data_IF_128228125619
#
_entry.id   IF_128228125619
#
_cell.length_a   1.000
_cell.length_b   1.000
_cell.length_c   1.000
_cell.angle_alpha   90.00
_cell.angle_beta   90.00
_cell.angle_gamma   90.00
#
_symmetry.space_group_name_H-M   'P 1'
#
loop_
_entity.id
_entity.type
_entity.pdbx_description
1 polymer ?
#
# COMPACT_ATOMS: atom_id res chain seq x y z
N UNK A 1 -23.61 -8.18 13.87
CA UNK A 1 -22.78 -9.40 12.64
C UNK A 1 -23.37 -8.50 11.39
N UNK A 2 -22.00 -7.93 11.21
CA UNK A 2 -21.69 -6.93 10.03
C UNK A 2 -21.73 -7.93 8.54
N UNK A 3 -22.89 -7.30 7.95
CA UNK A 3 -22.78 -7.85 6.79
C UNK A 3 -21.71 -7.65 5.66
N UNK A 4 -21.23 -9.02 4.87
CA UNK A 4 -20.35 -8.44 4.05
C UNK A 4 -20.88 -7.37 2.91
N UNK A 5 -20.00 -6.56 2.84
CA UNK A 5 -20.30 -5.60 1.72
C UNK A 5 -19.96 -6.40 0.03
N UNK A 6 -20.96 -6.04 -0.91
CA UNK A 6 -20.76 -7.03 -1.88
C UNK A 6 -19.67 -6.34 -2.84
N UNK A 7 -18.66 -7.42 -3.20
CA UNK A 7 -17.74 -7.37 -4.13
C UNK A 7 -18.52 -6.90 -5.12
N UNK A 8 -17.99 -6.00 -5.77
CA UNK A 8 -18.13 -5.64 -7.57
C UNK A 8 -16.66 -6.32 -8.10
N UNK A 9 -17.09 -6.95 -9.51
CA UNK A 9 -16.03 -6.98 -10.26
C UNK A 9 -16.46 -5.88 -11.37
N UNK A 10 -15.53 -5.36 -12.05
CA UNK A 10 -15.42 -4.69 -12.75
C UNK A 10 -14.41 -4.65 -14.23
N UNK A 11 -14.59 -4.25 -15.40
CA UNK A 11 -13.77 -5.26 -15.99
C UNK A 11 -13.37 -3.57 -16.35
N UNK A 12 -11.99 -4.25 -16.99
CA UNK A 12 -11.06 -3.46 -17.25
C UNK A 12 -9.96 -3.81 -18.48
N UNK A 13 -9.07 -3.11 -18.87
CA UNK A 13 -8.33 -3.32 -19.85
C UNK A 13 -7.03 -3.51 -19.61
N UNK A 14 -6.24 -3.96 -20.01
CA UNK A 14 -4.75 -4.16 -20.15
C UNK A 14 -3.83 -3.41 -20.16
N UNK A 15 -3.01 -2.95 -18.96
CA UNK A 15 -1.74 -1.91 -19.58
C UNK A 15 -0.66 -2.39 -19.41
N UNK A 16 -0.08 -2.44 -20.55
CA UNK A 16 1.19 -2.66 -21.62
C UNK A 16 2.39 -2.25 -20.80
N UNK A 17 2.54 -1.20 -19.75
CA UNK A 17 3.39 -0.11 -19.19
C UNK A 17 3.84 -0.13 -17.83
N UNK A 18 2.81 -1.21 -17.15
CA UNK A 18 2.86 -1.27 -15.62
C UNK A 18 4.15 -1.98 -15.21
N UNK A 19 5.62 -1.87 -15.76
CA UNK A 19 6.87 -2.29 -15.36
C UNK A 19 7.37 -1.64 -14.27
N UNK A 20 7.76 -2.48 -13.31
CA UNK A 20 7.90 -2.24 -11.98
C UNK A 20 9.99 -2.05 -12.58
N UNK A 21 10.34 -1.07 -11.67
CA UNK A 21 11.98 -1.00 -11.56
C UNK A 21 12.31 -1.20 -10.43
N UNK A 22 13.32 -1.40 -10.36
CA UNK A 22 14.00 -1.18 -8.50
C UNK A 22 13.54 -1.10 -7.34
N UNK A 23 12.49 0.22 -8.04
CA UNK A 23 12.21 1.35 -6.85
C UNK A 23 10.76 0.89 -7.07
N UNK A 24 10.24 0.22 -7.31
CA UNK A 24 8.90 -0.07 -7.90
C UNK A 24 7.93 0.62 -9.43
N UNK A 25 7.09 0.29 -9.12
CA UNK A 25 6.14 1.42 -10.31
C UNK A 25 6.34 2.62 -10.52
N UNK A 26 6.88 3.51 -11.27
CA UNK A 26 6.54 5.27 -11.28
C UNK A 26 6.17 5.58 -12.59
N UNK A 27 5.41 6.56 -12.22
CA UNK A 27 4.54 7.07 -13.58
C UNK A 27 4.10 8.49 -12.89
N UNK A 28 4.07 9.57 -14.15
CA UNK A 28 3.27 10.58 -13.94
C UNK A 28 1.66 10.66 -13.25
N UNK A 29 1.42 11.24 -12.43
CA UNK A 29 0.28 11.50 -11.80
C UNK A 29 -0.75 11.33 -12.78
N UNK A 30 -0.80 11.66 -13.65
CA UNK A 30 -2.27 11.60 -14.89
C UNK A 30 -1.87 10.46 -15.45
N UNK A 31 -1.40 9.57 -15.65
CA UNK A 31 -0.90 8.33 -15.87
C UNK A 31 -2.11 7.16 -14.92
N UNK A 32 -1.22 7.67 -13.67
CA UNK A 32 -2.01 7.13 -12.26
C UNK A 32 -4.01 6.96 -12.46
N UNK A 33 -4.18 8.36 -12.48
CA UNK A 33 -5.15 8.75 -12.94
C UNK A 33 -6.28 8.42 -14.07
N UNK A 34 -5.88 7.66 -15.34
CA UNK A 34 -5.80 6.75 -15.99
C UNK A 34 -7.15 5.82 -15.30
N UNK A 35 -8.29 5.40 -15.95
CA UNK A 35 -9.56 4.74 -15.51
C UNK A 35 -8.66 3.32 -15.26
N UNK A 36 -8.90 3.08 -14.01
CA UNK A 36 -8.62 1.52 -13.99
C UNK A 36 -6.70 1.16 -14.24
N UNK A 37 -5.84 2.02 -13.46
CA UNK A 37 -4.92 1.84 -13.92
C UNK A 37 -3.91 1.70 -12.35
N UNK A 38 -4.45 2.05 -11.72
CA UNK A 38 -4.02 1.94 -10.28
C UNK A 38 -4.86 0.61 -9.85
N UNK A 39 -6.00 0.68 -9.78
CA UNK A 39 -6.60 -1.14 -10.16
C UNK A 39 -6.17 -1.78 -10.62
N UNK A 40 -5.80 -1.96 -11.96
CA UNK A 40 -4.69 -3.15 -12.89
C UNK A 40 -3.90 -3.41 -12.37
N UNK A 41 -2.88 -2.63 -11.42
CA UNK A 41 -1.73 -2.83 -10.71
C UNK A 41 -2.17 -3.54 -9.69
N UNK A 42 -2.93 -3.09 -8.63
CA UNK A 42 -2.99 -3.63 -7.51
C UNK A 42 -3.05 -5.25 -7.43
N UNK A 43 -4.95 -5.38 -8.54
CA UNK A 43 -5.47 -6.52 -8.84
C UNK A 43 -4.16 -7.13 -9.21
N UNK A 44 -3.30 -7.36 -10.09
CA UNK A 44 -2.15 -7.83 -10.64
C UNK A 44 -1.24 -8.23 -9.30
N UNK A 45 -1.05 -7.89 -8.26
CA UNK A 45 -0.55 -8.27 -7.26
C UNK A 45 -1.11 -9.16 -6.39
N UNK A 46 -2.47 -8.87 -6.18
CA UNK A 46 -3.11 -9.74 -5.55
C UNK A 46 -3.83 -11.12 -6.34
N UNK A 47 -3.32 -11.14 -7.23
CA UNK A 47 -3.80 -12.50 -8.29
C UNK A 47 -2.38 -13.49 -8.58
N UNK A 48 -1.02 -12.69 -8.23
CA UNK A 48 0.00 -13.05 -8.33
C UNK A 48 0.24 -13.85 -6.91
N UNK A 49 0.00 -12.85 -5.86
CA UNK A 49 0.66 -13.41 -4.33
C UNK A 49 -0.78 -13.68 -3.60
N UNK A 50 -1.41 -15.21 -4.15
CA UNK A 50 -3.01 -15.65 -3.33
C UNK A 50 -2.57 -15.93 -1.69
N UNK A 51 -1.36 -15.27 -1.28
CA UNK A 51 -1.18 -15.76 0.57
C UNK A 51 -1.51 -14.35 0.93
N UNK A 52 -1.83 -13.79 0.40
CA UNK A 52 -2.56 -12.20 0.54
C UNK A 52 -3.47 -12.24 1.37
N UNK A 53 -4.66 -13.02 0.85
CA UNK A 53 -5.99 -13.60 1.41
C UNK A 53 -5.73 -14.36 3.18
N UNK A 54 -6.76 -13.33 3.62
CA UNK A 54 -7.11 -13.62 5.04
C UNK A 54 -5.72 -13.52 5.74
N UNK A 55 -5.39 -12.84 5.43
CA UNK A 55 -3.82 -12.08 5.88
C UNK A 55 -3.94 -10.37 6.09
N UNK A 56 -2.92 -10.13 7.29
CA UNK A 56 -2.56 -8.55 7.16
C UNK A 56 -1.85 -7.82 6.29
N UNK A 57 -2.38 -6.57 5.59
CA UNK A 57 -2.03 -6.03 4.65
C UNK A 57 -1.06 -4.60 5.07
N UNK A 58 0.25 -3.85 4.86
CA UNK A 58 0.48 -2.67 5.43
C UNK A 58 -0.04 -1.65 4.21
N UNK A 59 -0.54 -0.28 4.60
CA UNK A 59 -0.56 0.42 3.58
C UNK A 59 0.03 1.81 4.26
N UNK A 60 0.78 2.57 3.23
CA UNK A 60 1.29 3.94 3.18
C UNK A 60 1.94 4.47 2.62
N UNK A 61 2.15 5.66 2.56
CA UNK A 61 3.08 6.80 1.68
C UNK A 61 3.78 7.78 2.30
N UNK A 62 4.33 8.28 0.74
CA UNK A 62 5.06 10.09 1.32
C UNK A 62 3.79 11.13 1.31
N UNK A 63 2.83 10.96 1.48
CA UNK A 63 1.58 12.15 1.51
C UNK A 63 1.92 12.54 0.02
N UNK A 64 2.39 12.29 -1.18
CA UNK A 64 2.52 13.24 -2.44
C UNK A 64 1.01 13.16 -3.16
N UNK A 65 0.82 14.26 -4.22
CA UNK A 65 -0.56 14.20 -4.19
C UNK A 65 -0.97 12.89 -5.33
N UNK A 66 -2.44 12.23 -5.01
CA UNK A 66 -3.01 11.31 -5.15
C UNK A 66 -3.11 9.71 -4.37
N UNK A 67 -1.71 10.02 -2.91
CA UNK A 67 -1.71 9.53 -2.18
C UNK A 67 -2.78 8.97 -1.38
N UNK A 68 -3.55 10.08 -0.80
CA UNK A 68 -5.12 9.62 -0.24
C UNK A 68 -5.68 8.44 -0.94
N UNK A 69 -6.09 9.15 -2.09
CA UNK A 69 -7.19 8.77 -3.10
C UNK A 69 -6.48 7.09 -3.75
N UNK A 70 -5.38 6.83 -3.51
CA UNK A 70 -4.85 5.88 -3.74
C UNK A 70 -5.27 4.46 -2.75
N UNK A 71 -4.61 4.96 -1.92
CA UNK A 71 -4.88 4.13 -0.36
C UNK A 71 -6.56 3.71 0.35
N UNK A 72 -7.31 5.00 0.01
CA UNK A 72 -8.70 4.41 -0.66
C UNK A 72 -9.43 2.86 -1.58
N UNK A 73 -8.35 3.67 -2.68
CA UNK A 73 -8.63 2.40 -3.54
C UNK A 73 -8.53 1.56 -3.08
N UNK A 74 -6.98 0.59 -2.51
CA UNK A 74 -6.32 -0.03 -2.11
C UNK A 74 -7.17 -0.39 -0.91
N UNK A 75 -7.06 -0.01 0.14
CA UNK A 75 -8.09 -0.56 1.22
C UNK A 75 -9.80 -1.18 0.89
N UNK A 76 -10.72 -0.94 -0.53
CA UNK A 76 -11.74 -1.34 -1.01
C UNK A 76 -11.07 -2.76 -1.87
N UNK A 77 -10.33 -2.52 -2.26
CA UNK A 77 -9.84 -3.58 -3.14
C UNK A 77 -9.18 -5.00 -2.56
N UNK A 78 -8.45 -4.43 -1.19
CA UNK A 78 -7.95 -5.23 -0.42
C UNK A 78 -9.14 -5.95 0.39
N UNK A 79 -10.32 -5.21 0.81
CA UNK A 79 -11.25 -6.02 1.56
C UNK A 79 -12.08 -7.41 -0.01
N UNK A 80 -12.27 -6.69 -1.36
CA UNK A 80 -12.53 -7.48 -1.73
C UNK A 80 -11.89 -8.40 -2.19
N UNK A 81 -10.47 -8.43 -2.23
CA UNK A 81 -9.61 -9.29 -2.50
C UNK A 81 -9.65 -10.10 -0.75
N UNK A 82 -10.14 -9.99 -0.18
CA UNK A 82 -10.16 -10.70 1.04
C UNK A 82 -9.11 -11.30 2.09
N UNK A 83 -8.35 -9.49 1.84
CA UNK A 83 -7.50 -9.70 3.39
C UNK A 83 -8.36 -9.21 4.43
N UNK A 84 -7.67 -9.96 5.66
CA UNK A 84 -8.61 -9.80 7.00
C UNK A 84 -7.64 -8.01 7.64
N UNK A 85 -6.90 -7.39 7.69
CA UNK A 85 -6.63 -6.33 8.05
C UNK A 85 -5.72 -6.03 7.16
N UNK A 86 -5.95 -4.67 7.76
CA UNK A 86 -4.99 -3.48 7.06
C UNK A 86 -4.52 -2.52 7.77
N UNK A 87 -3.07 -2.44 7.91
CA UNK A 87 -2.53 -1.59 8.83
C UNK A 87 -2.25 0.19 7.83
N UNK A 88 -2.80 1.00 8.45
CA UNK A 88 -2.06 2.36 7.31
C UNK A 88 -1.86 3.25 8.76
N UNK A 89 -0.70 3.90 7.87
CA UNK A 89 -0.41 5.38 8.56
C UNK A 89 -1.45 6.29 8.77
N UNK A 90 -1.67 6.48 9.94
CA UNK A 90 -2.46 8.02 9.96
C UNK A 90 -2.08 9.06 8.71
N UNK A 91 -3.42 9.54 8.27
CA UNK A 91 -3.13 10.48 6.70
C UNK A 91 -2.66 9.68 5.89
N UNK A 92 -2.64 8.38 5.77
CA UNK A 92 -2.06 7.41 4.54
C UNK A 92 -0.76 7.99 5.00
N UNK A 93 0.11 8.41 5.89
CA UNK A 93 1.28 8.26 5.51
C UNK A 93 2.20 7.60 6.69
N UNK A 94 3.61 6.64 5.60
CA UNK A 94 3.93 5.94 6.36
C UNK A 94 5.67 6.30 5.28
N UNK A 95 6.60 6.51 6.03
CA UNK A 95 8.20 6.02 5.51
C UNK A 95 8.23 5.06 5.13
N UNK A 96 8.87 4.61 3.79
CA UNK A 96 9.51 3.28 3.51
C UNK A 96 9.63 2.51 4.60
N UNK A 97 11.05 2.73 5.37
CA UNK A 97 11.58 2.08 6.41
C UNK A 97 10.60 1.99 7.52
N UNK A 98 9.51 2.49 8.05
CA UNK A 98 8.15 2.50 9.13
C UNK A 98 7.26 1.52 8.50
N UNK A 99 6.91 1.95 6.88
CA UNK A 99 6.09 0.78 6.33
C UNK A 99 6.74 -1.04 6.20
N UNK A 100 8.42 -1.24 6.24
CA UNK A 100 8.94 -2.40 6.20
C UNK A 100 8.75 -2.43 7.79
N UNK A 101 8.71 -2.03 8.56
CA UNK A 101 9.20 -2.27 9.79
C UNK A 101 7.61 -2.85 10.56
N UNK A 102 6.63 -2.15 10.22
CA UNK A 102 5.10 -2.31 10.58
C UNK A 102 5.10 -3.91 9.74
N UNK A 103 5.42 -3.91 8.79
CA UNK A 103 4.77 -5.68 7.88
C UNK A 103 5.81 -6.60 8.76
N UNK A 104 7.00 -6.41 9.26
CA UNK A 104 7.51 -7.56 10.27
C UNK A 104 6.87 -7.45 11.48
N UNK A 105 6.52 -6.52 12.24
CA UNK A 105 5.81 -6.44 13.61
C UNK A 105 4.58 -6.57 13.75
N UNK A 106 3.91 -6.53 12.67
CA UNK A 106 2.56 -6.82 12.62
C UNK A 106 2.42 -8.74 11.77
N UNK A 107 3.59 -9.00 11.66
CA UNK A 107 3.22 -10.14 10.74
C UNK A 107 2.49 -10.28 9.71
N UNK A 108 2.74 -9.06 8.86
CA UNK A 108 2.01 -8.84 7.69
C UNK A 108 1.77 -9.87 6.43
N UNK A 109 1.87 -10.35 5.71
CA UNK A 109 1.68 -10.76 4.61
C UNK A 109 2.56 -10.12 3.89
N UNK A 110 2.52 -8.67 3.20
CA UNK A 110 3.06 -7.78 2.96
C UNK A 110 2.40 -6.14 2.48
N UNK A 111 2.33 -5.62 2.20
CA UNK A 111 2.17 -4.02 1.94
C UNK A 111 2.39 -3.45 0.88
N UNK A 112 1.72 -2.30 0.37
CA UNK A 112 1.84 -1.43 -0.55
C UNK A 112 2.58 0.08 -0.20
N UNK A 113 3.19 0.86 -0.59
CA UNK A 113 3.94 1.81 -0.33
C UNK A 113 3.98 3.09 -1.67
N UNK A 114 3.03 3.84 -1.50
CA UNK A 114 2.72 4.52 -2.52
C UNK A 114 3.74 5.82 -2.24
N UNK A 115 4.79 6.13 -3.02
CA UNK A 115 5.87 6.84 -3.46
C UNK A 115 6.79 6.90 -4.64
N UNK A 116 6.97 7.62 -4.81
CA UNK A 116 8.07 8.14 -5.84
C UNK A 116 9.24 8.64 -5.59
N UNK A 117 9.84 8.12 -4.06
CA UNK A 117 10.80 8.50 -3.59
C UNK A 117 11.16 10.15 -3.80
N UNK A 118 12.54 10.34 -4.50
CA UNK A 118 12.81 11.70 -4.74
C UNK A 118 12.44 12.47 -6.07
N UNK A 119 11.39 11.56 -6.93
CA UNK A 119 10.67 12.34 -7.92
C UNK A 119 10.14 13.74 -7.53
N UNK A 120 9.43 14.69 -8.29
CA UNK A 120 9.35 15.76 -8.05
C UNK A 120 7.53 15.01 -7.80
N UNK A 121 6.75 15.71 -6.83
CA UNK A 121 5.53 15.66 -6.05
C UNK A 121 4.80 16.97 -7.01
N UNK A 122 3.73 16.90 -6.19
CA UNK A 122 2.42 17.33 -6.96
C UNK A 122 1.58 16.97 -8.76
N UNK A 123 0.79 18.12 -8.53
CA UNK A 123 -0.25 17.41 -9.66
C UNK A 123 0.45 16.68 -11.06
N UNK A 124 1.24 17.85 -11.18
CA UNK A 124 1.90 16.92 -13.02
C UNK A 124 3.41 16.42 -12.51
N UNK A 125 3.60 16.38 -11.13
CA UNK A 125 4.45 15.31 -10.84
C UNK A 125 4.54 13.58 -10.91
N UNK A 126 5.17 13.21 -10.48
CA UNK A 126 5.31 11.61 -10.18
C UNK A 126 4.70 10.82 -8.96
N UNK A 127 4.07 10.13 -10.07
CA UNK A 127 3.72 8.88 -8.59
C UNK A 127 3.84 7.53 -8.68
N UNK A 128 3.92 6.89 -7.15
CA UNK A 128 4.86 5.70 -7.39
C UNK A 128 3.90 4.75 -6.56
N UNK A 129 4.14 3.23 -6.66
CA UNK A 129 3.60 2.24 -5.66
C UNK A 129 4.68 0.69 -6.01
N UNK A 130 5.01 0.31 -4.74
CA UNK A 130 5.89 -0.68 -4.52
C UNK A 130 4.95 -1.61 -3.78
N UNK A 131 5.49 -2.54 -3.58
CA UNK A 131 4.97 -4.08 -3.32
C UNK A 131 5.77 -4.54 -2.09
N UNK A 132 6.16 -4.53 -0.73
CA UNK A 132 7.02 -5.23 0.22
C UNK A 132 6.34 -6.52 0.62
N UNK A 133 6.81 -7.34 0.78
CA UNK A 133 6.51 -8.97 0.87
C UNK A 133 6.87 -9.00 2.29
N UNK A 134 5.94 -10.39 3.41
CA UNK A 134 6.58 -10.82 4.38
C UNK A 134 7.38 -9.97 5.29
N UNK A 135 8.69 -10.23 4.20
CA UNK A 135 10.20 -9.72 5.38
C UNK A 135 10.41 -8.41 5.16
N UNK A 136 9.20 -7.38 4.99
CA UNK A 136 9.24 -6.18 5.06
C UNK A 136 10.03 -5.42 3.44
N UNK A 137 11.12 -6.42 2.82
CA UNK A 137 11.63 -6.04 1.71
C UNK A 137 10.69 -6.04 0.47
N UNK A 138 11.07 -5.15 -0.53
CA UNK A 138 10.89 -5.51 -1.71
C UNK A 138 10.76 -6.61 -2.44
N UNK A 139 9.39 -6.72 -3.42
CA UNK A 139 9.38 -8.06 -4.39
C UNK A 139 10.34 -8.45 -4.99
N UNK A 140 11.21 -9.68 -5.15
CA UNK A 140 12.41 -9.95 -5.93
C UNK A 140 11.41 -9.95 -7.19
N UNK A 141 12.39 -9.65 -8.22
CA UNK A 141 12.36 -9.42 -9.77
C UNK A 141 11.87 -10.54 -10.36
N UNK A 142 11.51 -11.53 -10.03
CA UNK A 142 11.17 -12.39 -10.92
C UNK A 142 9.50 -12.58 -10.22
N UNK A 143 8.90 -11.83 -9.19
CA UNK A 143 7.50 -11.56 -8.80
C UNK A 143 7.31 -10.77 -9.27
N UNK A 144 7.83 -9.14 -9.34
CA UNK A 144 7.94 -8.36 -10.12
C UNK A 144 7.58 -8.44 -11.69
N UNK A 145 8.27 -9.33 -12.35
CA UNK A 145 8.07 -10.04 -13.98
C UNK A 145 6.74 -10.95 -13.50
N UNK A 146 6.34 -11.37 -12.27
CA UNK A 146 5.18 -12.22 -13.10
C UNK A 146 3.94 -11.29 -13.02
N UNK A 147 3.96 -10.27 -11.82
CA UNK A 147 3.14 -8.84 -11.74
C UNK A 147 2.88 -7.86 -13.01
N UNK A 148 4.31 -7.87 -13.71
CA UNK A 148 3.74 -7.00 -15.13
C UNK A 148 3.36 -8.15 -16.01
N UNK A 149 3.54 -9.76 -16.13
CA UNK A 149 3.06 -10.43 -17.15
C UNK A 149 1.80 -10.56 -17.19
N UNK A 150 1.26 -10.48 -16.22
CA UNK A 150 -0.02 -10.57 -15.34
C UNK A 150 -0.98 -9.22 -15.61
N UNK A 151 -0.57 -8.30 -15.72
CA UNK A 151 -0.67 -6.73 -15.41
C UNK A 151 -1.37 -6.39 -17.29
N UNK A 152 -0.26 -7.56 -18.27
CA UNK A 152 -0.88 -6.87 -19.22
C UNK A 152 -1.68 -7.83 -20.17
N UNK A 153 -2.55 -8.85 -19.70
CA UNK A 153 -3.55 -9.65 -19.82
C UNK A 153 -5.03 -9.56 -18.50
N UNK A 154 -4.83 -8.75 -17.49
CA UNK A 154 -5.74 -8.48 -16.71
C UNK A 154 -7.11 -7.81 -17.10
N UNK A 155 -8.45 -8.85 -17.60
CA UNK A 155 -9.42 -7.60 -17.72
C UNK A 155 -10.62 -7.28 -17.24
N UNK A 156 -10.02 -7.54 -15.75
CA UNK A 156 -11.10 -7.74 -14.35
C UNK A 156 -10.63 -7.34 -13.20
N UNK A 157 -10.96 -6.92 -12.25
CA UNK A 157 -10.51 -6.34 -10.71
C UNK A 157 -11.54 -6.24 -9.81
N UNK A 158 -11.50 -6.47 -8.42
CA UNK A 158 -12.38 -6.48 -7.97
C UNK A 158 -12.41 -5.53 -6.58
N UNK A 159 -13.21 -4.99 -6.38
CA UNK A 159 -13.41 -3.50 -5.24
C UNK A 159 -14.58 -3.79 -4.49
N UNK A 160 -15.09 -3.22 -3.35
CA UNK A 160 -16.08 -2.87 -2.51
C UNK A 160 -16.35 -1.22 -3.15
N UNK A 161 -17.80 -1.12 -3.85
CA UNK A 161 -18.08 0.01 -3.71
C UNK A 161 -18.51 1.03 -2.24
N UNK A 162 -18.70 2.54 -2.46
CA UNK A 162 -19.12 3.12 -1.54
C UNK A 162 -18.74 3.32 -0.03
N UNK A 163 -17.22 2.76 -0.25
CA UNK A 163 -16.20 2.55 0.89
C UNK A 163 -15.74 4.07 1.34
N UNK A 164 -15.87 4.32 2.03
CA UNK A 164 -14.62 5.49 2.68
C UNK A 164 -14.11 5.16 4.12
N UNK A 165 -13.17 5.35 4.40
CA UNK A 165 -12.47 4.96 5.84
C UNK A 165 -11.85 6.75 6.35
N UNK A 166 -12.09 6.86 7.58
CA UNK A 166 -11.02 8.15 7.84
C UNK A 166 -9.60 7.73 8.52
N UNK A 167 -9.27 8.20 7.24
CA UNK A 167 -7.69 7.74 7.01
C UNK A 167 -6.96 9.21 8.68
N UNK A 168 -7.76 10.25 9.14
CA UNK A 168 -7.03 10.88 10.32
C UNK A 168 -7.36 10.46 11.54
N UNK A 169 -8.29 9.45 11.85
CA UNK A 169 -8.77 8.71 13.01
C UNK A 169 -8.34 7.71 13.43
N UNK A 170 -7.20 7.73 14.20
CA UNK A 170 -6.50 6.74 14.86
C UNK A 170 -7.70 5.14 15.29
N UNK A 171 -7.31 4.52 15.05
CA UNK A 171 -7.70 2.72 15.92
C UNK A 171 -8.55 2.33 14.58
N UNK A 172 -9.22 1.05 15.18
CA UNK A 172 -10.08 0.48 14.84
C UNK A 172 -11.50 0.85 13.92
N UNK A 173 -11.50 0.69 12.52
CA UNK A 173 -12.20 1.01 11.80
C UNK A 173 -12.62 -0.30 11.66
N UNK A 174 -13.71 -0.44 10.39
CA UNK A 174 -14.91 -1.84 9.75
C UNK A 174 -14.82 -1.21 8.36
N UNK A 175 -14.56 -2.07 7.61
CA UNK A 175 -15.53 -2.04 6.13
C UNK A 175 -15.32 -3.64 6.16
N UNK A 176 -17.02 -3.63 5.88
CA UNK A 176 -17.72 -4.87 5.82
C UNK A 176 -16.74 -5.89 7.06
N UNK A 177 -16.27 -6.99 6.59
CA UNK A 177 -15.26 -7.70 7.62
C UNK A 177 -13.54 -7.65 7.52
N UNK A 178 -13.29 -6.29 6.83
CA UNK A 178 -12.34 -6.16 6.95
C UNK A 178 -11.58 -5.12 8.16
N UNK A 179 -11.26 -6.02 8.84
CA UNK A 179 -10.33 -5.01 9.89
C UNK A 179 -9.96 -3.65 9.32
N UNK A 180 -9.78 -1.98 9.63
CA UNK A 180 -8.77 -1.52 9.52
C UNK A 180 -8.31 -0.51 10.36
N UNK A 181 -6.93 -0.85 11.09
CA UNK A 181 -6.23 -0.01 11.95
C UNK A 181 -5.34 1.03 11.73
N UNK A 182 -5.86 2.68 11.64
CA UNK A 182 -5.06 3.67 11.79
C UNK A 182 -4.04 3.54 12.93
N UNK A 183 -2.87 3.61 12.62
CA UNK A 183 -2.06 3.90 13.50
C UNK A 183 -1.18 5.27 13.29
N UNK A 184 -0.36 5.49 14.47
CA UNK A 184 0.70 6.51 14.21
C UNK A 184 1.64 6.31 13.49
N UNK A 185 1.85 7.75 12.32
CA UNK A 185 3.08 7.69 11.26
C UNK A 185 4.39 6.98 11.74
N UNK A 186 5.01 7.61 12.62
CA UNK A 186 6.00 7.90 13.20
C UNK A 186 6.47 6.91 14.74
N UNK A 187 5.42 6.93 15.46
CA UNK A 187 5.73 6.18 16.89
C UNK A 187 6.26 5.14 17.07
N UNK A 188 5.95 4.23 16.24
CA UNK A 188 6.42 2.67 16.13
C UNK A 188 7.81 2.51 15.42
N UNK A 189 8.10 3.15 14.68
CA UNK A 189 9.36 3.56 13.94
C UNK A 189 10.60 4.08 14.52
N UNK A 190 10.39 5.39 15.18
CA UNK A 190 10.75 5.86 16.57
C UNK A 190 10.86 4.95 17.55
N UNK A 191 10.23 3.91 18.07
CA UNK A 191 10.58 2.99 19.27
C UNK A 191 11.75 2.09 18.67
N UNK A 192 11.25 2.11 17.46
CA UNK A 192 12.58 1.19 17.11
C UNK A 192 13.85 2.01 16.92
N UNK A 193 13.84 2.98 16.29
CA UNK A 193 14.99 3.31 16.22
C UNK A 193 15.87 3.84 18.01
N UNK A 194 15.25 3.46 18.46
CA UNK A 194 15.49 4.17 20.33
C UNK A 194 16.38 2.70 20.39
N UNK A 195 15.69 1.78 19.93
CA UNK A 195 16.18 0.56 20.62
C UNK A 195 17.71 0.13 19.68
N UNK A 196 18.18 0.54 18.38
CA UNK A 196 18.71 0.60 17.58
C UNK A 196 20.18 1.68 17.95
N UNK A 197 19.62 3.13 18.52
CA UNK A 197 20.78 3.99 18.43
C UNK A 197 20.52 4.14 19.92
N UNK A 198 21.91 4.42 20.46
CA UNK A 198 22.18 5.62 21.52
C UNK A 198 21.67 7.02 21.33
N UNK A 199 20.64 7.55 21.26
CA UNK A 199 20.31 9.06 21.44
C UNK A 199 20.66 9.89 22.44
N UNK A 200 21.27 9.10 23.48
CA UNK A 200 21.32 9.91 24.67
C UNK A 200 23.09 10.57 24.53
N UNK A 201 23.70 9.38 24.08
CA UNK A 201 25.24 9.27 23.96
C UNK A 201 25.27 10.31 22.60
N UNK A 202 24.14 10.37 21.70
CA UNK A 202 24.23 11.27 20.20
C UNK A 202 23.93 12.70 20.87
N UNK A 203 23.21 13.07 21.67
CA UNK A 203 22.95 14.12 21.77
C UNK A 203 23.82 14.88 22.71
N UNK A 204 24.62 14.11 23.81
CA UNK A 204 25.83 14.72 24.86
C UNK A 204 27.21 15.07 23.31
N UNK A 205 26.61 14.32 22.39
CA UNK A 205 27.95 14.73 21.12
C UNK A 205 27.44 16.18 20.47
N UNK A 206 26.09 16.24 20.42
CA UNK A 206 25.57 18.01 19.77
C UNK A 206 25.83 18.65 20.68
N UNK A 207 26.19 19.15 21.79
CA UNK A 207 26.37 19.91 23.12
C UNK A 207 27.29 20.28 22.84
#
# INVERSE_FOLDING_TARGET
MNMPMPTREVLTKPYLDQKSGTAGLRKKVAVFQQPHYLENFLQSVFDCVPELRGKTLVLGGDGRYHNRAAIQTAIAMAAANGAQRVIVGQGGLLSTPAASHLIRKYHAAGGFIFTASHNPAGPDGDFGIKFNIANGGQASEGLTDRIYAHSKVLTRYHIIDGSYVDLDRRGLQLLGSLEIEIVDCVDEYAALMQQLFDFDLMREWFR
#
